data_IF_171208203460
#
_entry.id   IF_171208203460
#
_cell.length_a   1.000
_cell.length_b   1.000
_cell.length_c   1.000
_cell.angle_alpha   90.00
_cell.angle_beta   90.00
_cell.angle_gamma   90.00
#
_symmetry.space_group_name_H-M   'P 1'
#
loop_
_entity.id
_entity.type
_entity.pdbx_description
1 polymer ?
#
# COMPACT_ATOMS: atom_id res chain seq x y z
N UNK A 1 -2.60 24.80 -24.65
CA UNK A 1 -2.32 23.41 -24.18
C UNK A 1 -2.36 23.45 -22.61
N UNK A 2 -2.90 23.05 -22.16
CA UNK A 2 -2.92 23.09 -20.01
C UNK A 2 -2.34 21.61 -20.04
N UNK A 3 -0.90 21.94 -19.93
CA UNK A 3 -0.20 20.71 -19.71
C UNK A 3 -0.15 20.67 -18.07
N UNK A 4 -1.66 19.26 -17.73
CA UNK A 4 -1.81 19.09 -15.98
C UNK A 4 -1.13 18.51 -15.88
N UNK A 5 0.02 18.92 -14.75
CA UNK A 5 0.97 18.27 -14.33
C UNK A 5 0.13 16.82 -13.34
N UNK A 6 0.82 15.18 -14.37
CA UNK A 6 0.02 14.54 -14.00
C UNK A 6 0.65 13.79 -12.25
N UNK A 7 -0.11 14.32 -11.45
CA UNK A 7 0.44 14.08 -9.59
C UNK A 7 0.76 12.52 -10.01
N UNK A 8 2.34 12.22 -10.07
CA UNK A 8 3.04 10.86 -9.76
C UNK A 8 2.55 10.65 -8.17
N UNK A 9 1.09 9.44 -8.40
CA UNK A 9 0.55 8.93 -7.29
C UNK A 9 1.81 8.37 -6.23
N UNK A 10 2.49 8.94 -5.17
CA UNK A 10 3.56 8.41 -4.18
C UNK A 10 2.62 7.22 -3.17
N UNK A 11 3.61 6.36 -2.35
CA UNK A 11 2.92 5.89 -1.36
C UNK A 11 2.78 7.14 -0.51
N UNK A 12 1.77 6.40 0.66
CA UNK A 12 1.22 7.21 2.15
C UNK A 12 2.02 7.87 2.60
N UNK A 13 3.11 7.14 3.04
CA UNK A 13 4.96 6.69 3.62
C UNK A 13 5.31 8.45 3.49
N UNK A 14 5.70 8.79 2.17
CA UNK A 14 6.05 9.87 1.77
C UNK A 14 5.56 11.30 2.13
N UNK A 15 4.24 11.49 1.97
CA UNK A 15 3.57 12.45 2.65
C UNK A 15 3.60 12.56 4.15
N UNK A 16 3.37 11.44 4.59
CA UNK A 16 3.50 11.50 6.41
C UNK A 16 4.84 11.59 6.83
N UNK A 17 6.06 11.53 5.94
CA UNK A 17 7.35 11.87 6.28
C UNK A 17 7.20 13.28 6.25
N UNK A 18 6.92 13.97 4.89
CA UNK A 18 6.94 14.98 4.82
C UNK A 18 6.34 16.48 5.85
N UNK A 19 4.96 15.90 5.58
CA UNK A 19 4.20 16.80 7.32
C UNK A 19 4.64 16.37 8.67
N UNK A 20 6.14 15.38 8.71
CA UNK A 20 6.68 15.73 10.12
C UNK A 20 7.50 16.37 9.75
N UNK A 21 8.39 17.13 8.77
CA UNK A 21 9.70 17.52 8.42
C UNK A 21 10.86 16.73 8.06
N UNK A 22 9.72 15.28 7.90
CA UNK A 22 11.28 13.93 7.95
C UNK A 22 11.28 13.77 6.15
N UNK A 23 11.94 12.64 5.74
CA UNK A 23 12.32 12.43 4.82
C UNK A 23 13.00 11.27 4.29
N UNK A 24 13.38 11.09 3.41
CA UNK A 24 14.32 9.46 3.23
C UNK A 24 15.49 9.31 4.08
N UNK A 25 15.79 10.16 4.22
CA UNK A 25 17.19 10.33 6.04
C UNK A 25 16.60 9.67 7.04
N UNK A 26 15.95 10.36 7.42
CA UNK A 26 14.96 9.54 8.38
C UNK A 26 14.62 8.23 8.58
N UNK A 27 13.84 7.79 7.26
CA UNK A 27 13.45 6.53 6.85
C UNK A 27 14.97 5.66 6.61
N UNK A 28 16.18 6.15 6.15
CA UNK A 28 17.20 5.49 6.13
C UNK A 28 18.07 4.99 7.39
N UNK A 29 17.80 5.99 8.00
CA UNK A 29 18.36 6.25 10.03
C UNK A 29 17.72 4.85 10.36
N UNK A 30 16.30 4.69 10.40
CA UNK A 30 15.41 3.64 11.05
C UNK A 30 15.57 2.68 10.76
N UNK A 31 15.79 2.45 9.46
CA UNK A 31 16.09 0.57 8.74
C UNK A 31 17.25 0.59 8.55
N UNK A 32 18.63 1.49 9.21
CA UNK A 32 20.25 1.19 8.72
C UNK A 32 20.27 1.33 7.54
N UNK A 33 19.73 1.55 6.55
CA UNK A 33 20.30 1.81 5.26
C UNK A 33 20.30 2.81 5.02
N UNK A 34 21.77 2.97 3.33
CA UNK A 34 21.55 3.68 2.54
C UNK A 34 20.85 4.82 2.20
N UNK A 35 20.28 6.62 2.16
CA UNK A 35 19.41 7.88 2.03
C UNK A 35 19.00 7.05 0.46
N UNK A 36 20.02 6.54 -0.47
CA UNK A 36 19.52 5.85 -1.76
C UNK A 36 18.97 4.94 -2.07
N UNK A 37 18.89 4.52 -1.07
CA UNK A 37 17.95 3.01 -0.64
C UNK A 37 16.61 3.37 -0.39
N UNK A 38 16.47 3.76 0.80
CA UNK A 38 15.41 4.51 0.90
C UNK A 38 14.43 5.30 0.50
N UNK A 39 15.17 5.89 -0.66
CA UNK A 39 14.51 6.89 -1.64
C UNK A 39 13.71 5.72 -2.20
N UNK A 40 14.05 4.70 -2.36
CA UNK A 40 13.30 4.25 -3.52
C UNK A 40 11.93 3.59 -3.12
N UNK A 41 11.78 3.17 -1.80
CA UNK A 41 10.57 3.14 -1.01
C UNK A 41 9.55 4.16 -1.21
N UNK A 42 9.80 5.04 -1.39
CA UNK A 42 9.44 6.56 -1.70
C UNK A 42 8.96 7.06 -2.92
N UNK A 43 9.49 6.74 -4.04
CA UNK A 43 9.07 6.84 -5.43
C UNK A 43 7.69 6.52 -5.79
N UNK A 44 7.33 7.52 -6.53
CA UNK A 44 6.46 7.22 -7.47
C UNK A 44 5.71 5.47 -7.54
N UNK A 45 4.47 5.56 -7.90
CA UNK A 45 3.97 3.88 -8.00
C UNK A 45 5.04 3.22 -9.26
N UNK A 46 4.43 4.38 -10.32
CA UNK A 46 5.20 3.99 -12.18
C UNK A 46 6.31 3.71 -11.80
N UNK A 47 7.46 4.19 -10.82
CA UNK A 47 8.98 4.69 -11.20
C UNK A 47 9.44 3.08 -11.37
N UNK A 48 10.08 2.67 -11.82
CA UNK A 48 10.54 1.19 -12.13
C UNK A 48 11.64 0.75 -11.07
N UNK A 49 12.43 2.17 -10.95
CA UNK A 49 13.17 1.96 -9.35
C UNK A 49 12.72 1.44 -8.25
N UNK A 50 11.08 1.79 -8.31
CA UNK A 50 10.22 1.83 -6.78
C UNK A 50 10.38 -0.01 -6.30
N UNK A 51 10.92 0.61 -5.12
CA UNK A 51 10.77 -1.13 -4.14
C UNK A 51 9.88 -1.37 -3.49
N UNK A 52 8.99 -2.40 -3.63
CA UNK A 52 8.11 -2.97 -2.16
C UNK A 52 8.59 -3.27 -0.89
N UNK A 53 8.22 -2.64 0.14
CA UNK A 53 9.34 -3.05 1.44
C UNK A 53 8.55 -4.68 1.42
N UNK A 54 9.70 -5.46 2.01
CA UNK A 54 9.14 -6.96 2.90
C UNK A 54 7.92 -6.52 3.95
N UNK A 55 7.76 -7.07 4.33
CA UNK A 55 6.09 -7.63 5.45
C UNK A 55 6.78 -6.99 6.58
N UNK A 56 7.91 -7.40 6.79
CA UNK A 56 8.99 -6.84 8.14
C UNK A 56 8.85 -5.71 8.50
N UNK A 57 9.42 -5.04 7.31
CA UNK A 57 9.56 -3.48 7.04
C UNK A 57 8.06 -2.99 6.83
N UNK A 58 7.27 -3.25 6.36
CA UNK A 58 5.67 -3.22 6.31
C UNK A 58 5.13 -3.02 8.17
N UNK A 59 5.52 -3.67 8.75
CA UNK A 59 5.47 -3.98 10.29
C UNK A 59 6.20 -3.21 10.84
N UNK A 60 7.31 -3.00 10.85
CA UNK A 60 8.27 -1.65 11.70
C UNK A 60 7.33 -0.74 11.41
N UNK A 61 7.17 -0.04 10.32
CA UNK A 61 6.22 1.25 9.46
C UNK A 61 4.67 1.40 10.30
N UNK A 62 3.61 0.47 10.34
CA UNK A 62 2.70 0.24 10.87
C UNK A 62 3.02 0.64 12.65
N UNK A 63 4.01 -0.21 12.75
CA UNK A 63 4.02 0.16 14.69
C UNK A 63 4.68 1.98 14.88
N UNK A 64 5.60 2.48 13.61
CA UNK A 64 5.94 3.14 13.96
C UNK A 64 5.10 5.22 13.64
N UNK A 65 3.98 4.30 12.68
CA UNK A 65 3.03 5.37 12.52
C UNK A 65 1.69 5.40 13.26
N UNK A 66 2.09 4.00 14.56
CA UNK A 66 0.45 4.60 15.21
C UNK A 66 -0.52 3.80 13.90
N UNK A 67 -0.10 3.05 13.22
CA UNK A 67 -1.12 2.65 12.29
C UNK A 67 -1.71 3.27 11.28
N UNK A 68 -1.55 4.68 11.03
CA UNK A 68 -1.72 5.30 9.81
C UNK A 68 -1.14 5.19 8.74
N UNK A 69 -0.05 3.83 8.54
CA UNK A 69 0.48 3.48 7.29
C UNK A 69 0.35 1.85 7.17
N UNK A 70 -0.18 1.40 6.83
CA UNK A 70 -0.85 -0.02 6.39
C UNK A 70 -0.12 -0.60 4.90
N UNK A 71 -0.05 -1.96 5.07
CA UNK A 71 0.38 -2.81 3.87
C UNK A 71 -0.61 -1.95 2.63
N UNK A 72 -1.38 -2.23 2.57
CA UNK A 72 -2.27 -1.34 1.56
C UNK A 72 -2.10 0.52 1.14
N UNK A 73 -1.36 0.53 1.46
CA UNK A 73 -0.95 2.40 1.59
C UNK A 73 0.24 1.78 0.26
N UNK A 74 1.34 0.58 0.43
CA UNK A 74 1.75 0.22 -0.15
C UNK A 74 1.57 -0.09 -1.91
N UNK A 75 0.22 0.00 -2.10
CA UNK A 75 0.06 -0.24 -3.35
C UNK A 75 -1.00 0.95 -3.63
N UNK A 76 -1.09 1.26 -5.24
CA UNK A 76 -1.90 2.13 -6.18
C UNK A 76 -2.76 1.49 -5.60
N UNK A 77 -4.28 2.74 -5.61
CA UNK A 77 -5.31 2.32 -5.03
C UNK A 77 -6.46 1.19 -6.01
N UNK A 78 -5.88 1.15 -7.83
CA UNK A 78 -6.30 0.23 -8.16
C UNK A 78 -6.33 -1.23 -7.79
N UNK A 79 -5.22 -1.02 -7.05
CA UNK A 79 -4.73 -2.62 -6.26
C UNK A 79 -5.30 -3.02 -4.68
N UNK A 80 -5.33 -1.87 -4.45
CA UNK A 80 -5.62 -1.64 -3.25
C UNK A 80 -7.06 -1.95 -2.30
N UNK A 81 -8.25 -2.26 -3.62
CA UNK A 81 -9.31 -3.16 -3.29
C UNK A 81 -10.61 -2.36 -3.46
N UNK A 82 -10.72 -1.00 -4.07
CA UNK A 82 -11.56 -0.12 -4.28
C UNK A 82 -12.31 0.08 -5.86
N UNK A 83 -13.45 0.03 -5.66
CA UNK A 83 -14.25 -0.76 -7.20
C UNK A 83 -13.22 0.01 -8.69
N UNK A 84 -13.07 -0.94 -9.33
CA UNK A 84 -12.83 -0.37 -10.92
C UNK A 84 -13.74 0.69 -11.82
N UNK A 85 -13.74 1.97 -11.47
CA UNK A 85 -14.24 2.69 -11.95
C UNK A 85 -13.59 2.76 -13.67
N UNK A 86 -13.71 1.92 -14.27
CA UNK A 86 -12.96 2.27 -15.11
C UNK A 86 -12.50 0.86 -16.18
N UNK A 87 -12.70 -0.19 -16.05
CA UNK A 87 -12.88 -1.52 -16.49
C UNK A 87 -14.04 -2.17 -17.81
N UNK A 88 -13.77 -1.16 -18.42
CA UNK A 88 -14.97 -2.31 -19.63
C UNK A 88 -14.19 -3.60 -19.75
N UNK A 89 -15.21 -4.46 -19.84
CA UNK A 89 -15.40 -5.59 -20.14
C UNK A 89 -14.22 -6.90 -19.79
N UNK A 90 -14.44 -7.54 -18.22
CA UNK A 90 -14.10 -8.59 -18.13
C UNK A 90 -15.56 -8.95 -17.42
N UNK A 91 -16.24 -10.24 -17.56
CA UNK A 91 -16.86 -10.78 -17.35
C UNK A 91 -16.41 -11.87 -15.79
N UNK A 92 -16.73 -10.86 -15.04
CA UNK A 92 -16.85 -11.71 -13.44
C UNK A 92 -17.56 -13.06 -13.37
N UNK A 93 -17.26 -14.29 -14.14
CA UNK A 93 -17.85 -15.58 -13.10
C UNK A 93 -17.87 -15.53 -12.30
N UNK A 94 -19.16 -15.55 -11.38
CA UNK A 94 -19.44 -15.56 -10.12
C UNK A 94 -19.31 -17.13 -9.79
N UNK A 95 -18.54 -17.46 -8.46
CA UNK A 95 -17.93 -18.68 -8.48
C UNK A 95 -18.79 -18.43 -6.90
N UNK A 96 -20.13 -18.76 -7.52
CA UNK A 96 -20.50 -19.04 -5.97
C UNK A 96 -20.24 -20.06 -4.96
N UNK A 97 -19.86 -19.52 -3.59
CA UNK A 97 -19.97 -20.49 -3.01
C UNK A 97 -21.12 -20.82 -2.26
N UNK A 98 -21.15 -22.10 -1.98
CA UNK A 98 -22.57 -22.44 -1.12
C UNK A 98 -22.47 -22.54 0.42
N UNK A 99 -22.78 -21.57 0.96
CA UNK A 99 -23.29 -21.24 2.64
C UNK A 99 -23.70 -21.96 2.93
N UNK A 100 -22.76 -22.81 3.93
CA UNK A 100 -23.02 -23.67 4.58
C UNK A 100 -23.46 -23.15 5.94
N UNK A 101 -24.53 -23.21 6.26
CA UNK A 101 -24.96 -22.73 7.60
C UNK A 101 -25.19 -23.81 8.92
N UNK A 102 -24.96 -23.17 9.88
CA UNK A 102 -24.95 -24.21 11.59
C UNK A 102 -25.55 -25.30 11.09
N UNK A 103 -25.32 -26.03 12.22
CA UNK A 103 -25.83 -27.02 12.73
C UNK A 103 -25.43 -27.41 14.22
N UNK A 104 -25.87 -26.88 14.94
CA UNK A 104 -25.67 -27.26 16.69
C UNK A 104 -26.35 -28.44 16.56
N UNK A 105 -26.42 -29.77 17.55
CA UNK A 105 -26.74 -30.28 17.80
C UNK A 105 -24.96 -31.41 18.79
N UNK A 106 -25.42 -31.32 20.34
CA UNK A 106 -25.72 -32.01 21.27
C UNK A 106 -25.44 -33.88 21.66
N UNK A 107 -24.56 -34.01 22.21
CA UNK A 107 -24.73 -35.32 23.44
C UNK A 107 -23.55 -35.87 23.29
N UNK A 108 -23.55 -35.97 24.95
CA UNK A 108 -23.30 -37.01 25.75
C UNK A 108 -21.93 -37.17 26.05
#
# INVERSE_FOLDING_TARGET
>A
MTDQPTLKLRPKLHRWLADRGLGARALAERWSITPQGASRYLLPFDHPKRIVPSEALIGDVLNWTLGEIGAADWYPVALAGGPLRGSTGYAAEVVSLPATNAVREATQ
#
